data_IF_955068307604
#
_entry.id   IF_955068307604
#
_cell.length_a   1.000
_cell.length_b   1.000
_cell.length_c   1.000
_cell.angle_alpha   90.00
_cell.angle_beta   90.00
_cell.angle_gamma   90.00
#
_symmetry.space_group_name_H-M   'P 1'
#
loop_
_entity.id
_entity.type
_entity.pdbx_description
1 polymer ?
#
# COMPACT_ATOMS: atom_id res chain seq x y z
N UNK A 1 8.01 -21.49 9.89
CA UNK A 1 6.98 -20.24 9.59
C UNK A 1 7.62 -19.57 8.39
N UNK A 2 6.98 -19.97 6.79
CA UNK A 2 7.60 -19.17 5.62
C UNK A 2 6.76 -18.08 5.03
N UNK A 3 7.80 -17.09 5.15
CA UNK A 3 7.29 -15.60 4.49
C UNK A 3 8.06 -15.28 3.65
N UNK A 4 7.33 -15.11 2.23
CA UNK A 4 7.75 -14.61 1.05
C UNK A 4 7.20 -13.53 0.16
N UNK A 5 7.35 -12.75 -0.45
CA UNK A 5 6.78 -11.40 -1.36
C UNK A 5 6.83 -11.85 -2.49
N UNK A 6 5.69 -11.86 -2.94
CA UNK A 6 5.99 -11.96 -4.50
C UNK A 6 4.95 -10.74 -5.30
N UNK A 7 5.63 -10.55 -6.74
CA UNK A 7 4.44 -9.89 -7.37
C UNK A 7 3.20 -10.33 -8.34
N UNK A 8 2.25 -9.53 -7.38
CA UNK A 8 1.24 -10.05 -7.55
C UNK A 8 0.58 -10.54 -9.31
N UNK A 9 -0.04 -12.01 -9.31
CA UNK A 9 -0.54 -12.80 -10.18
C UNK A 9 -1.94 -13.06 -10.24
N UNK A 10 -2.39 -13.75 -11.11
CA UNK A 10 -3.53 -13.88 -11.82
C UNK A 10 -4.11 -14.93 -10.21
N UNK A 11 -3.40 -15.92 -10.13
CA UNK A 11 -3.30 -16.63 -8.95
C UNK A 11 -3.73 -16.64 -7.82
N UNK A 12 -3.13 -14.98 -7.54
CA UNK A 12 -3.09 -14.69 -6.28
C UNK A 12 -4.88 -13.75 -5.83
N UNK A 13 -5.54 -13.48 -6.74
CA UNK A 13 -6.28 -12.39 -7.05
C UNK A 13 -7.61 -12.96 -6.01
N UNK A 14 -7.95 -14.22 -5.97
CA UNK A 14 -9.40 -14.72 -5.13
C UNK A 14 -8.79 -14.23 -3.92
N UNK A 15 -7.60 -14.50 -3.17
CA UNK A 15 -7.39 -14.22 -1.74
C UNK A 15 -7.08 -12.63 -1.77
N UNK A 16 -6.63 -12.15 -2.49
CA UNK A 16 -6.55 -10.34 -2.99
C UNK A 16 -7.86 -9.62 -2.27
N UNK A 17 -9.27 -10.38 -2.88
CA UNK A 17 -10.41 -10.06 -3.26
C UNK A 17 -10.87 -10.44 -2.02
N UNK A 18 -10.86 -11.12 -1.15
CA UNK A 18 -11.46 -12.06 0.05
C UNK A 18 -10.90 -10.62 1.09
N UNK A 19 -9.72 -10.70 1.10
CA UNK A 19 -9.34 -9.63 1.87
C UNK A 19 -9.77 -8.29 2.19
N UNK A 20 -9.81 -7.93 0.44
CA UNK A 20 -10.16 -6.39 0.44
C UNK A 20 -12.04 -6.06 0.58
N UNK A 21 -12.67 -7.50 0.67
CA UNK A 21 -14.11 -7.04 0.92
C UNK A 21 -13.62 -6.86 2.18
N UNK A 22 -13.44 -7.42 3.30
CA UNK A 22 -13.30 -7.04 4.96
C UNK A 22 -12.71 -6.23 5.01
N UNK A 23 -11.51 -5.44 4.35
CA UNK A 23 -11.20 -4.20 4.77
C UNK A 23 -11.20 -3.07 3.98
N UNK A 24 -12.26 -2.94 3.35
CA UNK A 24 -12.78 -1.67 2.18
C UNK A 24 -14.11 -1.91 2.30
N UNK A 25 -14.74 -0.54 2.24
CA UNK A 25 -16.61 -0.06 2.39
C UNK A 25 -16.51 0.10 0.77
N UNK A 26 -15.51 0.38 0.06
CA UNK A 26 -15.97 0.12 -1.53
C UNK A 26 -14.98 -1.06 -2.25
N UNK A 27 -14.69 -1.88 -2.12
CA UNK A 27 -13.84 -2.62 -2.30
C UNK A 27 -13.47 -3.22 -4.11
N UNK A 28 -12.47 -2.85 -4.14
CA UNK A 28 -12.37 -3.84 -5.82
C UNK A 28 -12.87 -4.77 -6.33
N UNK A 29 -13.12 -5.20 -7.35
CA UNK A 29 -13.91 -6.63 -7.80
C UNK A 29 -12.74 -7.31 -8.44
N UNK A 30 -12.80 -9.02 -8.52
CA UNK A 30 -11.63 -9.72 -9.11
C UNK A 30 -11.56 -8.64 -10.87
N UNK A 31 -12.78 -8.56 -11.17
CA UNK A 31 -12.12 -7.81 -12.97
C UNK A 31 -11.07 -6.56 -12.70
N UNK A 32 -11.49 -6.01 -11.65
CA UNK A 32 -10.51 -4.72 -11.54
C UNK A 32 -8.88 -4.90 -10.86
N UNK A 33 -8.95 -6.14 -10.31
CA UNK A 33 -7.88 -6.66 -10.06
C UNK A 33 -6.63 -7.02 -11.25
N UNK A 34 -7.83 -8.17 -11.82
CA UNK A 34 -6.74 -8.70 -13.45
C UNK A 34 -6.55 -7.42 -13.95
N UNK A 35 -7.11 -6.30 -14.51
CA UNK A 35 -7.11 -5.53 -14.94
C UNK A 35 -5.77 -4.55 -14.61
N UNK A 36 -5.80 -4.49 -13.32
CA UNK A 36 -5.19 -3.49 -12.50
C UNK A 36 -3.88 -4.03 -12.55
N UNK A 37 -3.53 -5.39 -12.69
CA UNK A 37 -1.89 -6.01 -12.78
C UNK A 37 -1.40 -6.23 -14.52
N UNK A 38 -2.06 -6.43 -15.17
CA UNK A 38 -1.66 -5.99 -16.02
C UNK A 38 -1.04 -4.44 -16.87
N UNK A 39 -1.42 -3.52 -15.87
CA UNK A 39 -0.87 -2.24 -16.54
C UNK A 39 0.33 -2.10 -16.22
N UNK A 40 1.01 -0.93 -17.12
CA UNK A 40 2.25 -0.86 -17.43
C UNK A 40 3.10 -0.32 -15.36
N UNK A 41 2.08 0.75 -15.95
CA UNK A 41 2.22 1.62 -14.14
C UNK A 41 2.14 1.39 -13.15
N UNK A 42 1.18 0.06 -13.18
CA UNK A 42 1.03 -0.80 -11.79
C UNK A 42 2.14 -1.33 -11.05
N UNK A 43 2.40 -1.27 -9.76
CA UNK A 43 3.28 -2.06 -9.17
C UNK A 43 2.32 -2.71 -7.76
N UNK A 44 1.68 -4.06 -8.19
CA UNK A 44 1.47 -4.96 -7.22
C UNK A 44 2.24 -5.96 -6.36
N UNK A 45 2.15 -6.19 -4.97
CA UNK A 45 2.55 -7.64 -4.46
C UNK A 45 1.81 -7.88 -3.50
N UNK A 46 1.90 -9.13 -2.84
CA UNK A 46 1.54 -9.97 -2.76
C UNK A 46 2.28 -10.63 -1.33
N UNK A 47 2.46 -10.66 0.05
CA UNK A 47 2.84 -10.91 1.17
C UNK A 47 2.51 -12.32 1.51
N UNK A 48 3.05 -13.61 1.34
CA UNK A 48 2.62 -15.14 1.38
C UNK A 48 2.95 -15.56 3.04
N UNK A 49 1.96 -16.04 3.37
CA UNK A 49 2.44 -16.97 4.99
C UNK A 49 1.70 -18.35 4.74
N UNK A 50 2.65 -19.11 4.81
CA UNK A 50 2.61 -20.65 4.22
C UNK A 50 1.85 -20.98 3.46
N UNK A 51 2.07 -20.72 2.03
CA UNK A 51 1.40 -20.58 0.98
C UNK A 51 0.02 -19.78 0.84
N UNK A 52 -0.33 -19.15 1.59
CA UNK A 52 -1.97 -18.52 1.53
C UNK A 52 -1.04 -16.45 1.73
N UNK A 53 -1.83 -15.83 0.81
CA UNK A 53 -1.89 -14.65 0.88
C UNK A 53 -2.27 -13.64 2.11
N UNK A 54 -1.40 -13.50 3.37
CA UNK A 54 -1.55 -13.06 3.72
C UNK A 54 -1.78 -11.41 4.30
N UNK A 55 -1.09 -10.39 3.02
CA UNK A 55 -1.36 -9.21 2.86
C UNK A 55 -0.83 -8.64 1.01
N UNK A 56 -1.93 -7.50 1.42
CA UNK A 56 -1.22 -7.18 -0.25
C UNK A 56 -0.79 -5.55 -0.90
N UNK A 57 0.00 -5.25 -1.21
CA UNK A 57 0.09 -3.52 -1.52
C UNK A 57 -0.32 -3.38 -3.31
N UNK A 58 -1.04 -2.35 -3.83
CA UNK A 58 -1.20 -1.70 -4.98
C UNK A 58 -0.74 -0.30 -4.86
N UNK A 59 0.18 -0.27 -5.91
CA UNK A 59 0.62 0.50 -6.50
C UNK A 59 0.50 1.39 -7.60
N UNK A 60 0.41 2.61 -7.85
CA UNK A 60 0.92 3.03 -9.47
C UNK A 60 2.52 3.76 -9.09
N UNK A 61 3.26 3.97 -10.34
CA UNK A 61 4.38 4.42 -10.65
C UNK A 61 4.10 5.67 -11.79
N UNK A 62 4.16 6.67 -11.71
CA UNK A 62 4.10 7.82 -12.47
C UNK A 62 5.06 8.58 -12.82
N UNK A 63 6.27 8.49 -13.56
CA UNK A 63 7.37 9.50 -13.74
C UNK A 63 8.30 9.43 -12.52
N UNK A 64 8.57 10.11 -11.59
CA UNK A 64 9.43 10.08 -10.18
C UNK A 64 8.92 9.81 -8.97
N UNK A 65 7.09 9.37 -8.78
CA UNK A 65 6.29 9.49 -8.22
C UNK A 65 5.55 8.13 -7.84
N UNK A 66 5.29 7.33 -6.55
CA UNK A 66 4.55 6.43 -6.92
C UNK A 66 3.31 6.62 -5.46
N UNK A 67 2.38 6.19 -5.97
CA UNK A 67 1.08 6.41 -4.97
C UNK A 67 0.35 4.72 -4.86
N UNK A 68 0.41 4.97 -3.55
CA UNK A 68 -0.21 3.79 -3.24
C UNK A 68 -1.71 3.76 -2.98
N UNK A 69 -2.46 2.34 -3.61
CA UNK A 69 -3.94 2.94 -3.99
C UNK A 69 -4.22 1.92 -2.29
N UNK A 70 -4.01 0.94 -2.57
CA UNK A 70 -4.70 0.18 -1.53
C UNK A 70 -3.23 -0.81 -0.87
N UNK A 71 -3.59 -1.24 0.71
CA UNK A 71 -2.61 -2.07 1.31
C UNK A 71 -3.51 -2.36 2.29
N UNK A 72 -3.32 -3.72 2.86
CA UNK A 72 -4.58 -4.45 3.70
C UNK A 72 -3.88 -5.96 4.08
N UNK A 73 -4.22 -6.44 5.07
CA UNK A 73 -3.84 -7.61 5.59
C UNK A 73 -4.97 -8.67 6.41
N UNK A 74 -4.75 -9.47 6.11
CA UNK A 74 -6.08 -10.47 6.87
C UNK A 74 -6.04 -9.60 8.18
N UNK A 75 -7.93 -9.86 8.37
CA UNK A 75 -7.73 -9.47 9.96
C UNK A 75 -7.45 -10.57 11.28
N UNK A 76 -7.02 -11.52 10.86
CA UNK A 76 -6.31 -12.23 12.02
C UNK A 76 -4.79 -11.77 11.94
N UNK A 77 -4.05 -11.87 11.44
CA UNK A 77 -2.28 -11.42 10.60
C UNK A 77 -2.28 -10.11 11.12
N UNK A 78 -3.17 -9.06 11.43
CA UNK A 78 -3.20 -7.84 11.40
C UNK A 78 -1.43 -7.34 13.17
N UNK A 79 -1.10 -6.97 12.94
CA UNK A 79 0.06 -6.40 13.98
C UNK A 79 1.13 -7.44 13.79
N UNK A 80 1.39 -7.87 12.89
CA UNK A 80 2.31 -9.36 13.00
C UNK A 80 3.53 -8.68 11.92
N UNK A 81 3.37 -7.26 11.41
CA UNK A 81 4.35 -6.60 10.86
C UNK A 81 4.76 -6.59 9.29
N UNK A 82 3.70 -7.25 8.92
CA UNK A 82 3.63 -7.70 7.14
C UNK A 82 3.15 -6.49 6.41
N UNK A 83 2.40 -5.52 6.90
CA UNK A 83 2.42 -4.07 6.50
C UNK A 83 3.19 -3.58 6.04
N UNK A 84 4.39 -3.52 7.20
CA UNK A 84 5.93 -2.91 7.30
C UNK A 84 6.37 -3.43 6.48
N UNK A 85 6.32 -5.10 6.36
CA UNK A 85 7.74 -5.64 5.61
C UNK A 85 6.83 -5.13 3.75
N UNK A 86 5.94 -5.25 3.63
CA UNK A 86 5.14 -4.78 2.10
C UNK A 86 5.56 -3.33 2.21
N UNK A 87 5.48 -2.77 2.49
CA UNK A 87 5.61 -1.12 2.61
C UNK A 87 7.45 -1.09 2.33
N UNK A 88 8.16 -1.77 2.87
CA UNK A 88 9.54 -1.50 2.95
C UNK A 88 10.00 -2.35 1.30
N UNK A 89 9.38 -3.20 1.15
CA UNK A 89 9.58 -4.13 -0.56
C UNK A 89 9.25 -2.74 -1.21
N UNK A 90 8.39 -2.10 -1.04
CA UNK A 90 7.77 -1.45 -2.23
C UNK A 90 8.89 -0.38 -2.19
N UNK A 91 9.17 0.17 -0.83
CA UNK A 91 10.34 1.27 -1.41
C UNK A 91 11.45 1.05 -2.02
N UNK A 92 12.10 -0.13 -1.75
CA UNK A 92 13.20 -1.06 -1.94
C UNK A 92 12.88 -0.80 -3.76
N UNK A 93 11.94 -1.26 -4.13
CA UNK A 93 11.66 -1.90 -5.50
C UNK A 93 11.44 -0.40 -6.77
N UNK A 94 10.77 0.32 -5.70
CA UNK A 94 10.33 1.96 -6.27
C UNK A 94 11.86 2.98 -6.49
N UNK A 95 12.70 3.05 -5.48
CA UNK A 95 13.89 3.65 -5.30
C UNK A 95 14.96 3.42 -6.25
N UNK A 96 14.61 1.86 -7.01
CA UNK A 96 15.98 1.21 -7.69
C UNK A 96 15.47 1.79 -9.58
N UNK A 97 14.00 2.23 -9.61
CA UNK A 97 13.29 2.78 -10.66
C UNK A 97 13.61 4.45 -10.48
N UNK A 98 14.46 4.98 -9.81
CA UNK A 98 14.52 6.55 -9.57
C UNK A 98 13.22 7.17 -9.01
N UNK A 99 12.07 6.75 -8.30
CA UNK A 99 11.37 7.12 -7.43
C UNK A 99 11.69 8.03 -6.51
N UNK A 100 11.30 8.77 -6.05
CA UNK A 100 11.83 9.76 -5.39
C UNK A 100 10.53 10.11 -4.10
N UNK A 101 9.24 10.39 -4.36
CA UNK A 101 8.18 10.29 -3.30
C UNK A 101 7.34 9.25 -3.61
N UNK A 102 7.01 8.33 -2.24
CA UNK A 102 5.73 7.78 -1.95
C UNK A 102 4.83 8.40 -1.39
N UNK A 103 3.62 8.41 -2.30
CA UNK A 103 2.46 9.31 -1.71
C UNK A 103 0.71 8.61 -1.48
N UNK A 104 -0.18 8.44 -0.06
CA UNK A 104 -0.88 8.40 0.16
C UNK A 104 -2.15 9.16 0.15
N UNK A 105 -3.38 8.83 0.24
CA UNK A 105 -4.63 9.45 0.65
C UNK A 105 -5.19 8.33 1.46
N UNK A 106 -5.16 9.28 2.93
CA UNK A 106 -5.80 7.96 3.61
C UNK A 106 -7.42 9.15 4.53
N UNK A 107 -8.21 8.23 4.77
CA UNK A 107 -9.42 8.90 5.29
C UNK A 107 -9.22 9.98 6.80
N UNK A 108 -9.39 10.45 6.91
CA UNK A 108 -9.27 11.39 8.32
C UNK A 108 -9.85 10.94 8.98
N UNK A 109 -10.79 10.04 9.21
CA UNK A 109 -11.05 9.08 10.67
C UNK A 109 -10.47 8.02 11.03
N UNK A 110 -9.52 7.47 9.75
CA UNK A 110 -8.69 5.89 9.84
C UNK A 110 -7.23 6.17 10.45
N UNK A 111 -7.55 6.25 11.57
CA UNK A 111 -6.32 6.42 12.67
C UNK A 111 -5.46 5.25 12.96
N UNK A 112 -5.89 4.45 12.76
CA UNK A 112 -4.82 3.13 12.37
C UNK A 112 -4.07 3.11 11.52
N UNK A 113 -5.01 3.61 10.13
CA UNK A 113 -3.60 4.19 9.35
C UNK A 113 -2.93 5.30 8.89
N UNK A 114 -3.55 6.36 9.58
CA UNK A 114 -2.40 7.43 9.78
C UNK A 114 -1.17 7.20 10.88
N UNK A 115 -1.76 6.40 12.32
CA UNK A 115 -0.44 6.05 12.83
C UNK A 115 0.74 5.13 12.38
N UNK A 116 0.23 4.35 11.27
CA UNK A 116 0.97 3.29 10.27
C UNK A 116 1.73 4.05 9.57
N UNK A 117 1.57 4.69 8.86
CA UNK A 117 2.13 5.62 8.26
C UNK A 117 2.86 7.11 8.68
N UNK A 118 2.12 7.61 9.66
CA UNK A 118 3.67 8.32 10.54
C UNK A 118 4.40 7.84 10.64
N UNK A 119 4.31 6.18 11.72
CA UNK A 119 5.29 5.58 11.92
C UNK A 119 6.56 5.11 10.93
N UNK A 120 5.92 5.21 9.38
CA UNK A 120 6.53 5.00 8.56
C UNK A 120 7.55 5.80 8.46
N UNK A 121 7.46 6.95 8.48
CA UNK A 121 8.20 8.25 8.05
C UNK A 121 7.06 9.21 6.99
N UNK A 122 6.06 8.76 6.73
CA UNK A 122 5.36 9.69 6.06
C UNK A 122 4.97 11.00 7.02
N UNK A 123 4.57 12.20 6.06
CA UNK A 123 4.03 13.42 6.57
C UNK A 123 2.85 13.88 6.09
N UNK A 124 2.26 14.63 6.44
CA UNK A 124 0.79 15.09 5.89
C UNK A 124 1.32 15.79 5.35
N UNK A 125 0.68 16.22 3.98
CA UNK A 125 1.37 17.30 2.84
C UNK A 125 -0.09 18.16 2.18
N UNK A 126 -1.64 17.73 2.65
CA UNK A 126 -2.57 18.20 2.59
C UNK A 126 -3.83 17.49 2.60
N UNK A 127 -4.76 17.99 2.18
CA UNK A 127 -6.43 17.53 2.14
C UNK A 127 -7.37 17.83 1.22
N UNK A 128 -7.54 16.47 1.13
CA UNK A 128 -9.19 17.08 -0.18
C UNK A 128 -10.16 16.93 0.59
N UNK A 129 -11.04 17.62 0.79
CA UNK A 129 -12.07 18.26 1.70
C UNK A 129 -13.35 17.82 0.90
N UNK A 130 -13.86 16.64 1.52
CA UNK A 130 -14.87 15.61 0.63
C UNK A 130 -14.39 15.04 0.00
N UNK A 131 -13.03 14.43 -0.21
CA UNK A 131 -13.24 13.54 -1.12
C UNK A 131 -13.39 12.03 -1.31
N UNK A 132 -14.26 11.65 -0.15
CA UNK A 132 -15.03 10.69 0.12
C UNK A 132 -16.48 10.27 -0.09
N UNK A 133 -17.03 9.79 -1.24
CA UNK A 133 -18.28 10.40 -1.97
C UNK A 133 -19.09 9.88 -0.60
N UNK A 134 -19.02 8.62 0.22
CA UNK A 134 -19.52 7.94 0.71
C UNK A 134 -19.84 8.61 2.18
N UNK A 135 -18.85 8.84 2.95
CA UNK A 135 -18.70 9.79 4.01
C UNK A 135 -18.78 11.10 4.13
N UNK A 136 -18.66 11.97 2.61
CA UNK A 136 -17.61 12.71 2.76
C UNK A 136 -16.81 13.66 3.48
N UNK A 137 -16.03 12.40 3.75
CA UNK A 137 -14.69 12.60 4.52
C UNK A 137 -13.87 13.06 3.57
N UNK A 138 -12.80 14.41 4.69
CA UNK A 138 -11.84 14.09 3.72
C UNK A 138 -10.46 13.49 3.45
N UNK A 139 -9.65 13.68 2.68
CA UNK A 139 -8.61 12.54 1.96
C UNK A 139 -7.56 12.94 2.49
N UNK A 140 -6.80 12.72 3.73
CA UNK A 140 -5.52 13.21 4.04
C UNK A 140 -4.58 12.62 3.13
N UNK A 141 -3.44 13.45 2.21
CA UNK A 141 -2.39 13.57 2.25
C UNK A 141 -1.34 13.45 2.64
N UNK A 142 -0.69 12.21 2.35
CA UNK A 142 0.43 12.05 3.34
C UNK A 142 1.94 11.52 2.27
N UNK A 143 3.08 11.97 1.99
CA UNK A 143 4.21 11.57 1.87
C UNK A 143 4.92 11.29 2.27
N UNK A 144 6.17 10.27 1.59
CA UNK A 144 7.18 10.01 1.99
C UNK A 144 8.25 10.02 0.80
N UNK A 145 9.37 11.21 1.50
CA UNK A 145 10.75 11.52 1.09
C UNK A 145 11.67 10.30 1.05
N UNK A 146 11.65 9.36 -0.55
CA UNK A 146 12.64 8.37 0.11
C UNK A 146 14.13 8.33 -0.13
N UNK A 147 14.47 9.27 -0.48
CA UNK A 147 15.87 9.45 -0.48
C UNK A 147 16.34 9.88 1.14
N UNK A 148 15.47 10.43 1.63
CA UNK A 148 15.76 11.17 3.07
C UNK A 148 15.23 9.81 3.79
N UNK A 149 14.57 8.79 3.44
CA UNK A 149 14.49 7.70 4.66
C UNK A 149 15.76 7.19 4.27
N UNK A 150 15.92 6.86 3.47
CA UNK A 150 17.15 6.05 3.22
C UNK A 150 18.70 6.20 3.72
N UNK A 151 18.80 7.86 3.48
CA UNK A 151 19.66 8.52 4.33
C UNK A 151 20.19 8.62 5.91
N UNK A 152 19.08 8.53 6.44
CA UNK A 152 19.03 8.68 8.10
C UNK A 152 18.86 6.72 8.25
N UNK A 153 18.46 6.20 7.53
CA UNK A 153 18.87 4.49 7.66
C UNK A 153 20.35 4.41 7.52
N UNK A 154 21.00 4.97 6.57
CA UNK A 154 22.48 4.85 6.06
C UNK A 154 23.27 5.54 6.82
N UNK A 155 22.67 6.83 7.88
CA UNK A 155 24.14 7.67 8.26
C UNK A 155 24.06 7.31 10.18
N UNK A 156 23.21 6.03 10.26
CA UNK A 156 22.74 5.63 11.95
C UNK A 156 24.20 4.65 12.13
#
# INVERSE_FOLDING_TARGET
MRVCIEKMEPKHIDEVVEIEKVSFSSPWTKVMYTQEIGREHSNCFVLIVNDEVAAYISSWIVLDECTINKIACRSNLRRCGYGTMLLNHLINKVHANSVKDLLIEVRESNDEAMAFYKKSGFIIKGLRKGYYSDTKEDAVLMLLDIETLLSVSSGS
#
